data_IF_737732788358
#
_entry.id   IF_737732788358
#
_cell.length_a   1.000
_cell.length_b   1.000
_cell.length_c   1.000
_cell.angle_alpha   90.00
_cell.angle_beta   90.00
_cell.angle_gamma   90.00
#
_symmetry.space_group_name_H-M   'P 1'
#
loop_
_entity.id
_entity.type
_entity.pdbx_description
1 polymer ?
#
# COMPACT_ATOMS: atom_id res chain seq x y z
N UNK A 1 -6.62 7.10 20.10
CA UNK A 1 -5.95 6.64 21.70
C UNK A 1 -5.95 5.16 21.58
N UNK A 2 -5.22 4.62 20.32
CA UNK A 2 -5.24 3.37 20.52
C UNK A 2 -5.03 2.03 21.50
N UNK A 3 -3.47 2.76 21.86
CA UNK A 3 -3.34 2.05 23.33
C UNK A 3 -4.20 2.35 24.60
N UNK A 4 -5.09 3.15 24.87
CA UNK A 4 -5.99 2.89 26.27
C UNK A 4 -7.30 1.86 25.71
N UNK A 5 -7.38 1.75 24.61
CA UNK A 5 -8.10 0.86 24.57
C UNK A 5 -7.63 -0.64 24.74
N UNK A 6 -6.29 -1.12 24.14
CA UNK A 6 -5.29 -1.96 24.52
C UNK A 6 -5.51 -2.04 26.57
N UNK A 7 -5.26 -1.13 26.59
CA UNK A 7 -5.15 -1.27 28.43
C UNK A 7 -6.25 -1.86 28.95
N UNK A 8 -7.42 -1.49 28.47
CA UNK A 8 -8.67 -1.84 29.69
C UNK A 8 -8.71 -3.42 29.30
N UNK A 9 -8.79 -3.69 27.81
CA UNK A 9 -8.79 -5.36 26.87
C UNK A 9 -7.46 -6.35 27.93
N UNK A 10 -6.37 -5.88 28.74
CA UNK A 10 -5.03 -6.12 29.68
C UNK A 10 -5.73 -7.06 30.71
N UNK A 11 -6.97 -6.06 31.39
CA UNK A 11 -7.34 -6.84 32.65
C UNK A 11 -8.12 -7.67 32.38
N UNK A 12 -8.89 -8.02 31.42
CA UNK A 12 -9.70 -9.65 31.45
C UNK A 12 -8.77 -10.49 31.15
N UNK A 13 -7.42 -10.76 30.29
CA UNK A 13 -6.44 -11.29 29.78
C UNK A 13 -6.88 -13.06 31.53
N UNK A 14 -6.86 -13.02 31.86
CA UNK A 14 -6.69 -13.97 33.12
C UNK A 14 -8.01 -14.67 33.52
N UNK A 15 -9.33 -14.65 32.54
CA UNK A 15 -10.40 -15.14 33.42
C UNK A 15 -11.33 -16.37 32.24
N UNK A 16 -10.38 -16.25 31.41
CA UNK A 16 -10.79 -17.44 30.16
C UNK A 16 -9.71 -18.67 30.12
N UNK A 17 -10.40 -19.97 29.76
CA UNK A 17 -9.87 -21.21 29.77
C UNK A 17 -8.54 -21.13 28.29
N UNK A 18 -7.68 -21.52 29.15
CA UNK A 18 -5.98 -21.96 28.35
C UNK A 18 -6.38 -22.57 27.26
N UNK A 19 -6.83 -22.59 26.31
CA UNK A 19 -6.08 -22.87 24.76
C UNK A 19 -4.86 -23.37 24.84
N UNK A 20 -4.77 -24.30 24.72
CA UNK A 20 -3.58 -25.50 24.13
C UNK A 20 -2.95 -25.40 22.67
N UNK A 21 -1.81 -24.82 22.01
CA UNK A 21 -1.30 -24.87 21.06
C UNK A 21 -1.28 -26.73 20.97
N UNK A 22 -1.62 -27.06 19.72
CA UNK A 22 -1.60 -28.85 19.24
C UNK A 22 0.08 -29.22 19.32
N UNK A 23 1.49 -27.41 18.84
CA UNK A 23 2.55 -28.42 18.81
C UNK A 23 3.05 -26.82 20.15
N UNK A 24 3.22 -27.30 21.50
CA UNK A 24 3.53 -26.32 22.34
C UNK A 24 5.01 -26.12 21.92
N UNK A 25 5.75 -26.69 21.34
CA UNK A 25 7.42 -26.79 20.73
C UNK A 25 7.90 -25.43 20.47
N UNK A 26 6.41 -24.97 19.61
CA UNK A 26 6.07 -23.86 18.67
C UNK A 26 6.21 -22.57 18.88
N UNK A 27 6.98 -21.49 19.43
CA UNK A 27 6.37 -20.07 19.93
C UNK A 27 5.33 -19.72 19.38
N UNK A 28 5.51 -19.88 17.77
CA UNK A 28 4.64 -18.96 17.37
C UNK A 28 2.67 -19.60 17.53
N UNK A 29 2.17 -20.41 17.37
CA UNK A 29 1.40 -21.23 17.92
C UNK A 29 0.63 -20.88 19.74
N UNK A 30 1.73 -20.61 20.31
CA UNK A 30 1.11 -19.64 21.47
C UNK A 30 0.67 -18.44 21.05
N UNK A 31 1.94 -18.05 20.29
CA UNK A 31 1.08 -16.35 20.19
C UNK A 31 0.10 -16.29 19.15
N UNK A 32 0.23 -17.03 18.41
CA UNK A 32 -1.09 -16.90 17.68
C UNK A 32 -2.86 -17.00 18.47
N UNK A 33 -2.41 -17.98 19.55
CA UNK A 33 -3.64 -17.98 20.64
C UNK A 33 -3.95 -17.03 21.25
N UNK A 34 -2.88 -15.81 21.50
CA UNK A 34 -3.10 -14.46 22.59
C UNK A 34 -3.30 -13.75 21.71
N UNK A 35 -2.82 -13.63 20.32
CA UNK A 35 -3.29 -12.37 19.06
C UNK A 35 -4.95 -12.69 19.05
N UNK A 36 -4.86 -14.17 18.73
CA UNK A 36 -6.78 -14.35 18.65
C UNK A 36 -7.39 -13.88 19.99
N UNK A 37 -7.76 -14.11 20.99
CA UNK A 37 -7.80 -13.67 21.72
C UNK A 37 -7.92 -12.14 21.97
N UNK A 38 -6.78 -11.30 21.91
CA UNK A 38 -6.88 -9.57 21.97
C UNK A 38 -7.46 -9.24 20.93
N UNK A 39 -7.39 -9.64 19.33
CA UNK A 39 -8.47 -9.26 18.39
C UNK A 39 -9.65 -9.52 18.72
N UNK A 40 -10.23 -10.57 19.73
CA UNK A 40 -11.57 -10.82 20.00
C UNK A 40 -12.28 -9.76 21.15
N UNK A 41 -11.25 -9.46 22.25
CA UNK A 41 -11.11 -8.33 23.03
C UNK A 41 -11.15 -7.16 22.55
N UNK A 42 -10.37 -6.78 21.46
CA UNK A 42 -10.36 -5.10 20.99
C UNK A 42 -11.48 -4.96 20.33
N UNK A 43 -11.79 -4.05 20.69
CA UNK A 43 -13.10 -2.98 20.59
C UNK A 43 -12.77 -1.75 19.95
N UNK A 44 -12.88 -1.48 18.32
CA UNK A 44 -12.38 -0.64 17.45
C UNK A 44 -13.54 0.45 17.86
N UNK A 45 -14.00 1.60 17.96
CA UNK A 45 -15.29 2.52 17.90
C UNK A 45 -14.70 3.63 17.25
N UNK A 46 -14.11 4.33 16.38
CA UNK A 46 -14.06 4.82 15.17
C UNK A 46 -13.58 4.14 13.96
N UNK A 47 -14.51 4.55 13.48
CA UNK A 47 -14.31 4.28 11.70
C UNK A 47 -12.73 4.06 11.13
N UNK A 48 -12.23 5.24 11.12
CA UNK A 48 -11.07 5.48 10.73
C UNK A 48 -9.57 4.55 11.70
N UNK A 49 -9.84 4.10 12.66
CA UNK A 49 -9.20 2.82 13.06
C UNK A 49 -9.50 1.38 12.90
N UNK A 50 -11.22 1.31 13.12
CA UNK A 50 -11.00 0.07 12.06
C UNK A 50 -10.88 -0.06 10.64
N UNK A 51 -10.77 1.05 10.08
CA UNK A 51 -10.32 0.85 8.69
C UNK A 51 -8.78 0.59 8.62
N UNK A 52 -7.91 1.13 9.34
CA UNK A 52 -6.43 1.21 9.52
C UNK A 52 -6.49 -0.44 10.03
N UNK A 53 -6.83 -0.89 11.16
CA UNK A 53 -7.28 -2.38 11.73
C UNK A 53 -6.98 -3.41 10.15
N UNK A 54 -8.41 -3.00 9.51
CA UNK A 54 -8.83 -3.74 8.53
C UNK A 54 -7.50 -3.91 7.60
N UNK A 55 -7.08 -2.80 6.99
CA UNK A 55 -5.92 -2.85 6.15
C UNK A 55 -5.08 -3.25 6.73
N UNK A 56 -4.65 -3.16 7.56
CA UNK A 56 -3.29 -4.01 8.24
C UNK A 56 -2.93 -5.52 8.05
N UNK A 57 -4.80 -6.28 8.52
CA UNK A 57 -4.73 -7.36 8.60
C UNK A 57 -4.31 -8.32 7.33
N UNK A 58 -4.34 -7.37 5.98
CA UNK A 58 -4.42 -7.67 4.88
C UNK A 58 -3.08 -8.16 4.45
N UNK A 59 -2.91 -9.34 3.80
CA UNK A 59 -1.18 -9.49 3.65
C UNK A 59 -0.29 -9.22 2.94
N UNK A 60 -0.96 -8.07 2.29
CA UNK A 60 -0.07 -7.71 1.50
C UNK A 60 0.21 -6.12 2.07
N UNK A 61 -0.63 -5.70 3.11
CA UNK A 61 0.06 -4.12 3.71
C UNK A 61 1.56 -4.59 4.84
N UNK A 62 1.72 -6.38 5.07
CA UNK A 62 2.73 -6.06 5.77
C UNK A 62 4.48 -6.43 5.49
N UNK A 63 4.46 -6.47 3.75
CA UNK A 63 5.28 -7.00 2.95
C UNK A 63 6.56 -6.03 3.42
N UNK A 64 6.61 -4.59 3.52
CA UNK A 64 7.47 -3.64 4.08
C UNK A 64 7.98 -3.71 5.27
N UNK A 65 7.32 -4.56 6.19
CA UNK A 65 7.70 -4.74 7.30
C UNK A 65 8.54 -6.09 7.76
N UNK A 66 8.35 -7.05 6.33
CA UNK A 66 9.38 -8.11 6.51
C UNK A 66 10.45 -8.13 5.50
N UNK A 67 11.03 -6.70 5.32
CA UNK A 67 11.89 -6.44 4.16
C UNK A 67 13.36 -5.98 4.61
N UNK A 68 14.27 -7.31 4.33
CA UNK A 68 15.46 -7.04 5.06
C UNK A 68 15.83 -5.09 4.53
N UNK A 69 16.02 -4.45 5.74
CA UNK A 69 16.70 -2.86 5.99
C UNK A 69 18.33 -3.38 5.22
N UNK A 70 18.32 -2.64 4.01
CA UNK A 70 19.64 -2.43 3.22
C UNK A 70 19.32 -1.49 2.35
N UNK A 71 20.54 -0.42 2.51
CA UNK A 71 20.74 0.84 1.33
C UNK A 71 21.55 0.48 0.10
N UNK A 72 22.05 -0.30 0.02
CA UNK A 72 22.72 -0.93 -1.28
C UNK A 72 21.48 -1.27 -2.36
N UNK A 73 20.57 -1.95 -1.80
CA UNK A 73 19.77 -2.03 -2.59
C UNK A 73 18.34 -1.59 -2.57
N UNK A 74 18.48 -0.16 -2.11
CA UNK A 74 17.73 0.85 -1.75
C UNK A 74 16.35 0.24 -1.06
N UNK A 75 16.60 -0.60 -0.09
CA UNK A 75 15.15 -1.24 0.51
C UNK A 75 14.96 -0.14 1.64
N UNK A 76 16.80 0.19 2.62
CA UNK A 76 16.30 1.13 3.72
C UNK A 76 15.07 2.35 3.66
N UNK A 77 14.38 2.45 5.06
CA UNK A 77 13.07 3.50 5.10
C UNK A 77 14.27 4.24 5.99
N UNK A 78 14.60 5.32 5.78
CA UNK A 78 15.02 6.42 7.02
C UNK A 78 14.13 6.20 7.82
N UNK A 79 14.37 6.93 8.99
CA UNK A 79 13.83 6.99 10.43
C UNK A 79 12.89 7.94 10.50
N UNK A 80 12.63 9.09 9.73
CA UNK A 80 11.24 9.85 9.60
C UNK A 80 10.18 8.81 8.62
N UNK A 81 10.72 8.56 7.30
CA UNK A 81 9.86 7.76 6.69
C UNK A 81 9.42 6.65 7.59
N UNK A 82 10.08 5.87 8.31
CA UNK A 82 9.75 4.46 8.87
C UNK A 82 9.07 5.23 9.91
N UNK A 83 8.64 5.76 10.75
CA UNK A 83 8.62 6.72 12.21
C UNK A 83 7.23 6.90 11.28
N UNK A 84 7.05 7.76 10.27
CA UNK A 84 5.54 8.31 9.83
C UNK A 84 4.50 6.81 9.14
N UNK A 85 5.34 6.07 8.71
CA UNK A 85 4.64 4.96 8.09
C UNK A 85 3.89 4.05 9.46
N UNK A 86 4.61 3.68 10.68
CA UNK A 86 4.60 3.53 11.33
C UNK A 86 2.94 3.93 12.01
N UNK A 87 3.39 5.36 12.20
CA UNK A 87 2.36 6.28 12.68
C UNK A 87 1.31 6.62 12.06
N UNK A 88 1.39 6.06 10.78
CA UNK A 88 -0.07 6.43 9.84
C UNK A 88 -0.66 4.63 9.89
N UNK A 89 -0.42 4.01 10.38
CA UNK A 89 -0.89 2.56 10.71
C UNK A 89 -1.38 2.38 11.59
N UNK A 90 -0.43 2.86 12.88
CA UNK A 90 -1.12 2.57 14.42
C UNK A 90 -2.10 3.85 14.34
N UNK A 91 -2.18 4.70 13.92
CA UNK A 91 -2.97 6.07 14.03
C UNK A 91 -2.44 6.80 15.58
N UNK A 92 -1.02 7.12 15.26
CA UNK A 92 -0.42 7.83 16.46
C UNK A 92 -0.15 9.33 15.48
N UNK A 93 0.26 10.02 16.81
CA UNK A 93 0.57 11.62 16.01
C UNK A 93 1.66 11.51 15.76
N UNK A 94 1.87 12.15 13.85
CA UNK A 94 2.85 12.01 13.23
C UNK A 94 3.78 13.61 13.44
N UNK A 95 2.83 14.70 13.30
CA UNK A 95 3.53 15.61 13.21
C UNK A 95 2.77 16.84 14.18
N UNK A 96 3.13 18.09 14.69
CA UNK A 96 2.57 19.12 14.93
C UNK A 96 1.26 19.49 14.13
N UNK A 97 0.08 20.37 14.46
CA UNK A 97 -1.28 20.57 13.73
C UNK A 97 0.09 22.02 13.01
N UNK A 98 -0.45 22.43 12.00
CA UNK A 98 0.12 23.14 10.70
C UNK A 98 -0.89 23.57 9.51
N UNK A 99 -0.60 24.72 8.74
CA UNK A 99 -1.66 25.00 7.62
C UNK A 99 -0.57 24.11 6.49
N UNK A 100 -1.24 23.52 5.94
CA UNK A 100 -0.84 23.13 4.66
C UNK A 100 -0.63 23.98 3.62
N UNK A 101 0.20 23.51 2.46
CA UNK A 101 0.45 24.28 1.15
C UNK A 101 -1.21 24.70 0.29
N UNK A 102 -1.93 23.86 0.97
CA UNK A 102 -3.15 24.36 0.13
C UNK A 102 -4.38 25.46 0.42
N UNK A 103 -3.41 25.64 2.31
CA UNK A 103 -4.08 26.51 2.87
C UNK A 103 -5.33 25.48 3.86
N UNK A 104 -4.72 24.22 3.63
CA UNK A 104 -5.79 23.31 4.87
C UNK A 104 -4.96 23.02 6.28
N UNK A 105 -6.34 23.35 7.47
CA UNK A 105 -5.82 23.00 8.92
C UNK A 105 -5.12 21.38 8.64
N UNK A 106 -4.26 21.34 9.10
CA UNK A 106 -3.44 19.59 9.09
C UNK A 106 -3.39 19.20 10.35
N UNK A 107 -4.24 18.86 11.14
CA UNK A 107 -4.32 17.49 12.60
C UNK A 107 -3.62 16.62 13.15
N UNK A 108 -2.63 16.62 13.84
CA UNK A 108 -1.39 16.09 14.27
C UNK A 108 -1.45 14.71 13.78
N UNK A 109 -2.65 14.16 12.99
CA UNK A 109 -2.89 12.81 12.26
C UNK A 109 -1.94 12.80 11.31
N UNK A 110 -1.29 14.04 10.67
CA UNK A 110 -0.94 14.38 9.10
C UNK A 110 -1.76 13.26 8.21
N UNK A 111 -2.73 12.59 8.39
CA UNK A 111 -3.36 12.33 7.04
C UNK A 111 -3.84 13.27 5.98
N UNK A 112 -3.76 14.16 5.95
CA UNK A 112 -4.37 15.17 4.83
C UNK A 112 -3.24 15.26 3.66
N UNK A 113 -2.30 14.80 4.44
CA UNK A 113 -0.99 14.59 2.98
C UNK A 113 -1.35 13.86 1.57
N UNK A 114 -2.51 12.70 2.73
CA UNK A 114 -2.63 11.55 1.60
C UNK A 114 -3.54 11.49 0.68
N UNK A 115 -4.12 12.83 0.29
CA UNK A 115 -5.22 12.90 -0.09
C UNK A 115 -5.11 14.77 -0.53
N UNK A 116 -4.53 15.42 -0.28
CA UNK A 116 -4.14 16.60 -0.42
C UNK A 116 -3.51 16.49 -2.27
N UNK A 117 -3.56 17.35 -3.36
CA UNK A 117 -3.89 17.74 -4.01
C UNK A 117 -2.07 18.35 -4.74
N UNK A 118 -1.94 19.27 -3.73
CA UNK A 118 -0.85 19.68 -3.82
C UNK A 118 0.63 19.19 -3.01
N UNK A 119 0.09 18.05 -2.39
CA UNK A 119 1.49 17.48 -1.76
C UNK A 119 2.40 16.83 -2.83
N UNK A 120 3.74 16.55 -2.71
CA UNK A 120 4.49 16.34 -3.77
C UNK A 120 4.54 14.92 -3.52
N UNK A 121 4.15 14.32 -2.61
CA UNK A 121 4.26 12.78 -3.04
C UNK A 121 3.27 11.91 -2.97
N UNK A 122 2.04 12.43 -3.60
CA UNK A 122 1.54 11.41 -4.75
C UNK A 122 1.97 11.28 -6.07
N UNK A 123 2.40 11.76 -6.78
CA UNK A 123 3.37 11.46 -8.51
C UNK A 123 4.41 10.62 -7.68
N UNK A 124 5.43 10.82 -6.70
CA UNK A 124 6.16 10.11 -6.61
C UNK A 124 5.79 8.88 -6.57
N UNK A 125 4.57 8.75 -5.58
CA UNK A 125 3.77 7.18 -5.46
C UNK A 125 3.73 6.71 -6.51
N UNK A 126 2.88 7.26 -7.56
CA UNK A 126 2.66 6.90 -8.93
C UNK A 126 3.77 6.60 -9.70
N UNK A 127 4.60 7.06 -9.74
CA UNK A 127 5.89 7.11 -10.72
C UNK A 127 6.94 5.58 -10.55
N UNK A 128 6.94 5.90 -8.83
CA UNK A 128 8.21 4.68 -7.98
C UNK A 128 6.99 2.98 -8.45
N UNK A 129 5.59 3.32 -8.45
CA UNK A 129 4.97 1.71 -8.53
C UNK A 129 5.09 2.10 -10.30
N UNK A 130 4.87 2.68 -11.51
CA UNK A 130 5.11 2.14 -12.33
C UNK A 130 6.76 1.73 -13.00
N UNK A 131 7.61 2.29 -12.72
CA UNK A 131 9.01 2.31 -12.54
C UNK A 131 9.63 0.46 -12.19
N UNK A 132 8.71 0.16 -10.94
CA UNK A 132 8.89 -1.25 -10.08
C UNK A 132 8.29 -2.19 -11.04
N UNK A 133 7.00 -1.90 -11.49
CA UNK A 133 6.20 -2.85 -12.82
C UNK A 133 7.37 -2.67 -13.93
N UNK A 134 7.58 -1.54 -14.46
CA UNK A 134 7.97 -1.65 -16.19
C UNK A 134 9.42 -2.66 -15.51
N UNK A 135 10.00 -2.42 -14.72
CA UNK A 135 11.74 -3.20 -14.66
C UNK A 135 11.33 -4.60 -14.00
N UNK A 136 10.10 -4.87 -13.61
CA UNK A 136 9.84 -6.25 -13.37
C UNK A 136 9.36 -6.89 -14.16
N UNK A 137 8.93 -6.40 -14.91
CA UNK A 137 8.95 -6.44 -16.71
C UNK A 137 9.33 -7.43 -17.25
N UNK A 138 10.60 -5.84 -17.43
CA UNK A 138 11.92 -6.35 -17.88
C UNK A 138 12.87 -7.78 -17.09
N UNK A 139 12.94 -7.47 -16.13
CA UNK A 139 13.57 -8.81 -15.48
C UNK A 139 12.66 -9.94 -15.75
N UNK A 140 11.47 -10.20 -16.27
CA UNK A 140 10.66 -11.09 -16.78
C UNK A 140 11.09 -11.53 -18.30
N UNK A 141 11.60 -10.86 -19.01
CA UNK A 141 11.96 -10.54 -20.22
C UNK A 141 10.01 -10.31 -21.12
N UNK A 142 9.79 -9.51 -20.44
CA UNK A 142 9.01 -8.42 -20.95
C UNK A 142 9.07 -7.37 -21.40
N UNK A 143 10.09 -6.69 -22.34
CA UNK A 143 10.15 -5.62 -22.45
C UNK A 143 9.11 -4.32 -22.80
N UNK A 144 8.71 -3.48 -21.76
CA UNK A 144 8.10 -2.67 -21.78
C UNK A 144 8.18 -1.05 -22.32
N UNK A 145 6.40 0.03 -22.54
CA UNK A 145 7.18 1.24 -22.73
C UNK A 145 6.02 1.84 -21.59
N UNK A 146 6.47 2.67 -21.30
CA UNK A 146 5.80 3.82 -20.19
C UNK A 146 5.04 4.74 -21.26
N UNK A 147 3.86 4.89 -20.54
CA UNK A 147 2.76 5.97 -21.22
C UNK A 147 2.64 5.81 -22.51
N UNK A 148 2.63 4.73 -23.42
CA UNK A 148 2.03 4.60 -24.39
C UNK A 148 1.06 5.74 -25.14
N UNK A 149 1.46 5.92 -26.60
CA UNK A 149 0.63 6.84 -27.30
C UNK A 149 -0.06 6.00 -28.39
N UNK A 150 -1.30 6.42 -28.44
CA UNK A 150 -2.17 6.29 -30.29
C UNK A 150 -2.05 4.67 -30.35
N UNK A 151 -2.88 3.93 -28.87
CA UNK A 151 -3.16 3.01 -28.58
C UNK A 151 -5.03 2.44 -28.88
N UNK A 152 -5.35 3.96 -29.26
CA UNK A 152 -6.23 4.00 -30.09
C UNK A 152 -6.14 5.21 -31.16
N UNK A 153 -6.73 5.76 -32.24
CA UNK A 153 -6.81 6.88 -32.95
C UNK A 153 -7.72 7.98 -32.41
N UNK A 154 -8.87 7.32 -31.64
CA UNK A 154 -10.76 7.96 -31.27
C UNK A 154 -10.42 8.49 -30.03
N UNK A 155 -9.68 8.01 -28.84
CA UNK A 155 -9.39 8.08 -27.64
C UNK A 155 -8.41 8.81 -27.47
N UNK A 156 -8.50 9.65 -26.57
CA UNK A 156 -7.10 9.90 -25.58
C UNK A 156 -6.55 9.71 -24.32
N UNK A 157 -6.72 8.71 -24.33
CA UNK A 157 -6.74 7.77 -23.55
C UNK A 157 -5.33 7.53 -23.37
N UNK A 158 -4.34 7.32 -21.79
CA UNK A 158 -2.58 7.42 -22.11
C UNK A 158 -2.93 6.37 -20.48
N UNK A 159 -2.81 4.76 -20.79
CA UNK A 159 -2.41 4.29 -19.66
C UNK A 159 -0.77 4.65 -19.73
N UNK A 160 -0.82 3.67 -18.35
CA UNK A 160 1.07 4.39 -17.88
C UNK A 160 1.93 3.19 -18.21
N UNK A 161 1.49 2.17 -18.47
CA UNK A 161 2.29 1.15 -19.47
C UNK A 161 1.71 0.24 -20.57
N UNK A 162 3.06 -0.43 -21.38
CA UNK A 162 2.47 -1.48 -22.18
C UNK A 162 3.70 -2.59 -22.42
N UNK A 163 2.94 -3.72 -22.46
CA UNK A 163 4.43 -4.58 -22.73
C UNK A 163 4.64 -4.38 -24.67
N UNK A 164 5.69 -4.51 -25.08
CA UNK A 164 6.57 -4.58 -26.18
C UNK A 164 5.82 -6.08 -27.01
N UNK A 165 5.58 -7.34 -26.29
CA UNK A 165 5.73 -8.55 -27.20
C UNK A 165 4.13 -8.93 -26.18
N UNK A 166 3.69 -9.61 -26.57
CA UNK A 166 2.76 -10.93 -25.91
C UNK A 166 2.96 -11.08 -24.87
N UNK A 167 1.79 -11.12 -23.77
CA UNK A 167 2.25 -11.20 -22.36
C UNK A 167 1.63 -12.84 -22.03
N UNK A 168 0.77 -13.01 -22.77
CA UNK A 168 0.16 -14.16 -23.02
C UNK A 168 -1.36 -14.76 -24.22
N UNK A 169 -0.82 -16.04 -24.44
CA UNK A 169 -2.15 -15.91 -25.65
C UNK A 169 -1.77 -14.99 -27.04
N UNK A 170 -0.85 -14.36 -27.12
CA UNK A 170 -0.66 -13.58 -28.33
C UNK A 170 -1.03 -12.13 -28.33
N UNK A 171 -1.63 -11.93 -26.95
CA UNK A 171 -1.99 -10.23 -26.37
C UNK A 171 -0.97 -9.82 -25.54
N UNK A 172 -1.07 -8.66 -25.71
CA UNK A 172 -0.47 -7.70 -25.32
C UNK A 172 -0.73 -7.17 -23.69
N UNK A 173 0.24 -6.88 -22.60
CA UNK A 173 -0.26 -6.56 -21.41
C UNK A 173 -0.36 -4.99 -21.56
N UNK A 174 -1.26 -4.59 -20.69
CA UNK A 174 -1.91 -2.86 -20.78
C UNK A 174 -2.31 -2.51 -19.52
N UNK A 175 -1.55 -2.52 -18.53
CA UNK A 175 -1.29 -1.66 -17.25
C UNK A 175 -1.82 -0.10 -16.77
N UNK A 176 -2.34 0.69 -15.59
CA UNK A 176 -2.73 2.01 -15.39
C UNK A 176 -2.60 1.90 -13.67
N UNK A 177 -1.40 2.25 -13.13
CA UNK A 177 -1.59 2.08 -11.66
C UNK A 177 -2.33 3.19 -10.83
N UNK A 178 -2.47 2.65 -9.48
CA UNK A 178 -3.39 4.03 -8.91
C UNK A 178 -3.36 3.49 -7.39
N UNK A 179 -2.83 4.56 -6.47
CA UNK A 179 -3.13 4.47 -5.14
C UNK A 179 -4.29 5.70 -4.58
N UNK A 180 -4.71 4.75 -3.66
CA UNK A 180 -6.09 5.28 -3.78
C UNK A 180 -5.74 5.75 -2.00
N UNK A 181 -6.15 6.74 -1.32
CA UNK A 181 -6.07 7.06 0.29
C UNK A 181 -7.26 6.22 1.10
N UNK A 182 -6.78 4.97 1.84
CA UNK A 182 -7.86 4.57 2.19
C UNK A 182 -8.71 4.90 3.63
N UNK A 183 -7.84 6.69 3.97
CA UNK A 183 -8.47 6.89 5.08
C UNK A 183 -9.39 8.65 4.90
N UNK A 184 -9.27 8.55 3.29
CA UNK A 184 -9.90 9.62 2.97
C UNK A 184 -11.89 9.21 3.52
N UNK A 185 -12.21 10.51 3.56
CA UNK A 185 -13.57 10.80 4.54
C UNK A 185 -14.51 10.08 3.29
N UNK A 186 -14.37 10.15 1.92
CA UNK A 186 -14.63 9.64 1.07
C UNK A 186 -14.99 7.83 1.25
N UNK A 187 -13.98 7.71 1.44
CA UNK A 187 -13.24 5.64 2.05
C UNK A 187 -13.85 5.24 2.79
N UNK A 188 -13.99 6.19 4.21
CA UNK A 188 -13.27 5.82 5.25
C UNK A 188 -14.56 4.43 5.43
N UNK A 189 -15.84 4.89 5.03
CA UNK A 189 -17.28 3.77 5.15
C UNK A 189 -17.03 2.57 4.38
N UNK A 190 -15.89 2.61 3.52
CA UNK A 190 -15.81 1.57 2.53
C UNK A 190 -14.92 0.90 2.93
N UNK A 191 -13.45 1.10 3.47
CA UNK A 191 -12.59 0.78 3.99
C UNK A 191 -12.75 -0.17 5.51
N UNK A 192 -13.73 1.03 6.14
CA UNK A 192 -14.35 0.01 7.23
C UNK A 192 -14.55 -1.11 7.42
N UNK A 193 -15.44 -1.49 6.42
CA UNK A 193 -16.22 -2.47 6.29
C UNK A 193 -15.02 -3.71 5.68
N UNK A 194 -14.07 -3.85 4.88
CA UNK A 194 -13.71 -4.20 4.31
C UNK A 194 -12.31 -3.91 3.48
N UNK A 195 -11.32 -4.47 4.40
CA UNK A 195 -9.52 -3.98 3.69
C UNK A 195 -9.47 -4.47 2.33
N UNK A 196 -8.80 -3.48 1.81
CA UNK A 196 -8.73 -3.30 0.27
C UNK A 196 -10.22 -3.13 -0.95
N UNK A 197 -11.06 -2.90 -0.10
CA UNK A 197 -12.62 -2.68 -0.86
C UNK A 197 -12.44 -1.31 -1.63
N UNK A 198 -11.20 -0.28 -1.38
CA UNK A 198 -11.23 0.87 -2.13
C UNK A 198 -10.39 0.48 -3.44
N UNK A 199 -9.20 0.16 -3.01
CA UNK A 199 -8.71 -0.60 -4.26
C UNK A 199 -9.41 -1.20 -5.34
N UNK A 200 -10.27 -2.08 -4.77
CA UNK A 200 -11.25 -2.94 -5.65
C UNK A 200 -12.06 -2.03 -6.37
N UNK A 201 -12.54 -0.86 -5.74
CA UNK A 201 -13.50 0.21 -6.57
C UNK A 201 -12.60 0.58 -7.01
N UNK A 202 -11.58 1.23 -7.16
CA UNK A 202 -10.45 1.69 -7.86
C UNK A 202 -10.19 1.61 -9.11
N UNK A 203 -9.99 -0.17 -9.17
CA UNK A 203 -9.95 -1.13 -10.17
C UNK A 203 -11.29 -1.22 -11.03
N UNK A 204 -11.87 -1.12 -10.14
CA UNK A 204 -13.68 -1.14 -11.25
C UNK A 204 -13.46 0.26 -12.03
N UNK A 205 -13.19 1.31 -11.80
CA UNK A 205 -13.71 2.52 -12.70
C UNK A 205 -12.24 2.49 -13.27
N UNK A 206 -11.24 2.04 -13.73
CA UNK A 206 -9.87 1.84 -14.79
C UNK A 206 -10.44 0.82 -15.43
N UNK A 207 -11.02 -0.72 -15.21
CA UNK A 207 -11.88 -1.43 -16.17
C UNK A 207 -12.59 -0.81 -16.71
N UNK A 208 -13.47 0.16 -16.33
CA UNK A 208 -14.67 0.43 -17.19
C UNK A 208 -13.73 2.18 -18.14
N UNK A 209 -12.98 2.74 -17.28
CA UNK A 209 -12.47 3.41 -18.26
C UNK A 209 -11.46 3.21 -19.84
N UNK A 210 -10.80 1.88 -19.30
CA UNK A 210 -10.30 1.28 -20.78
C UNK A 210 -10.91 -0.18 -21.05
N UNK A 211 -12.03 -0.06 -20.94
CA UNK A 211 -13.16 -1.25 -21.95
C UNK A 211 -12.62 -1.22 -23.11
N UNK A 212 -12.52 -0.16 -23.65
CA UNK A 212 -12.14 -0.17 -25.18
C UNK A 212 -10.44 -1.15 -25.42
N UNK A 213 -9.85 -0.48 -24.80
CA UNK A 213 -9.04 -1.78 -24.60
C UNK A 213 -8.77 -2.95 -24.90
N UNK A 214 -9.70 -3.62 -24.15
CA UNK A 214 -9.82 -5.27 -23.64
C UNK A 214 -10.79 -5.74 -24.75
N UNK A 215 -11.50 -4.71 -25.05
CA UNK A 215 -12.23 -5.29 -26.32
C UNK A 215 -11.40 -4.99 -28.11
N UNK A 216 -10.12 -4.90 -27.95
CA UNK A 216 -9.34 -4.94 -28.64
C UNK A 216 -7.65 -5.67 -28.32
N UNK A 217 -8.52 -6.64 -27.85
CA UNK A 217 -7.82 -8.25 -27.39
C UNK A 217 -6.45 -7.71 -26.72
N UNK A 218 -6.71 -6.51 -25.61
CA UNK A 218 -5.25 -6.67 -24.68
C UNK A 218 -5.77 -7.10 -23.37
N UNK A 219 -5.02 -7.61 -22.84
CA UNK A 219 -5.03 -8.08 -21.14
C UNK A 219 -4.77 -6.92 -20.58
N UNK A 220 -5.57 -6.22 -19.95
CA UNK A 220 -5.40 -5.23 -19.11
C UNK A 220 -5.57 -5.31 -17.70
N UNK A 221 -5.02 -4.70 -17.13
CA UNK A 221 -4.51 -4.57 -15.67
C UNK A 221 -4.64 -3.40 -14.93
N UNK A 222 -5.89 -3.25 -14.02
CA UNK A 222 -5.74 -1.99 -12.98
C UNK A 222 -5.02 -2.40 -11.83
N UNK A 223 -3.50 -1.75 -12.01
CA UNK A 223 -2.99 -1.83 -11.12
C UNK A 223 -3.14 -0.85 -9.70
N UNK A 224 -4.06 -1.20 -9.16
CA UNK A 224 -4.44 -0.71 -7.36
C UNK A 224 -4.21 -1.37 -6.38
N UNK A 225 -3.85 -0.08 -5.80
CA UNK A 225 -3.29 -0.22 -4.43
C UNK A 225 -4.14 0.85 -3.34
N UNK A 226 -3.65 0.59 -2.09
CA UNK A 226 -4.60 1.19 -0.78
C UNK A 226 -3.13 2.02 -0.45
N UNK A 227 -3.16 3.06 0.11
CA UNK A 227 -2.16 3.90 1.00
C UNK A 227 -1.80 3.06 2.20
N UNK A 228 -2.07 2.42 2.89
CA UNK A 228 -2.44 1.29 3.96
C UNK A 228 -1.89 0.16 3.62
N UNK A 229 -1.88 -0.16 2.20
CA UNK A 229 -1.28 -1.38 1.60
C UNK A 229 -2.22 -2.61 1.24
N UNK A 230 -3.27 -2.45 1.28
CA UNK A 230 -4.35 -3.41 0.77
C UNK A 230 -4.30 -3.45 -0.52
N UNK A 231 -4.17 -4.23 -1.84
CA UNK A 231 -3.90 -4.28 -2.99
C UNK A 231 -5.53 -4.93 -3.53
N UNK A 232 -6.14 -4.42 -5.03
CA UNK A 232 -7.05 -5.20 -5.77
C UNK A 232 -6.70 -6.48 -5.95
N UNK A 233 -7.34 -7.40 -6.41
CA UNK A 233 -7.20 -8.86 -6.63
C UNK A 233 -6.25 -8.65 -7.59
N UNK A 234 -6.86 -8.14 -9.01
CA UNK A 234 -6.28 -8.08 -10.17
C UNK A 234 -4.88 -8.18 -10.00
N UNK A 235 -4.10 -6.43 -9.08
CA UNK A 235 -2.74 -6.02 -9.01
C UNK A 235 -2.20 -7.57 -8.14
N UNK A 236 -2.68 -8.35 -7.25
CA UNK A 236 -2.46 -9.76 -6.48
C UNK A 236 -2.18 -10.97 -7.50
N UNK A 237 -2.56 -10.87 -8.08
CA UNK A 237 -2.79 -12.20 -9.12
C UNK A 237 -1.20 -11.80 -10.28
N UNK A 238 -1.44 -10.45 -10.72
CA UNK A 238 -0.70 -10.13 -11.65
C UNK A 238 0.82 -10.34 -10.91
N UNK A 239 0.81 -9.73 -9.82
CA UNK A 239 2.43 -9.41 -9.46
C UNK A 239 2.65 -11.18 -8.49
N UNK A 240 1.74 -11.80 -8.48
CA UNK A 240 1.71 -13.28 -8.55
C UNK A 240 2.41 -13.82 -9.12
N UNK A 241 2.05 -13.86 -10.84
CA UNK A 241 2.23 -14.34 -12.26
C UNK A 241 3.77 -13.55 -12.85
N UNK A 242 3.79 -12.39 -12.25
CA UNK A 242 5.20 -11.48 -12.76
C UNK A 242 6.32 -12.26 -12.10
N UNK A 243 6.20 -12.56 -10.34
CA UNK A 243 7.04 -12.97 -9.70
C UNK A 243 7.80 -13.80 -9.54
N UNK A 244 6.09 -15.44 -10.05
CA UNK A 244 7.00 -16.11 -10.39
C UNK A 244 7.82 -16.36 -12.00
N UNK A 245 7.56 -15.50 -13.20
CA UNK A 245 8.16 -15.16 -14.31
C UNK A 245 9.40 -15.15 -14.27
N UNK A 246 9.75 -13.46 -13.11
CA UNK A 246 11.03 -13.46 -12.75
C UNK A 246 11.89 -14.77 -12.38
N UNK A 247 11.10 -15.72 -11.41
CA UNK A 247 11.96 -16.59 -10.30
C UNK A 247 12.38 -17.73 -11.73
N UNK A 248 11.27 -18.07 -12.74
CA UNK A 248 11.57 -19.27 -13.20
C UNK A 248 13.09 -18.65 -14.69
N UNK A 249 12.95 -16.75 -14.60
CA UNK A 249 14.51 -16.69 -15.31
C UNK A 249 15.50 -16.30 -14.47
N UNK A 250 15.54 -16.39 -13.54
CA UNK A 250 16.76 -15.67 -12.46
C UNK A 250 17.16 -16.41 -11.55
N UNK A 251 16.26 -17.80 -11.83
CA UNK A 251 16.66 -18.88 -10.47
C UNK A 251 16.12 -18.59 -8.72
N UNK A 252 16.06 -17.23 -8.94
CA UNK A 252 15.33 -17.17 -7.62
C UNK A 252 14.19 -17.29 -6.97
N UNK A 253 13.91 -18.22 -6.23
CA UNK A 253 12.84 -18.61 -5.71
C UNK A 253 11.99 -17.91 -4.57
N UNK A 254 12.60 -16.62 -4.29
CA UNK A 254 11.61 -15.53 -3.33
C UNK A 254 11.35 -14.25 -4.34
N UNK A 255 11.68 -14.22 -5.75
CA UNK A 255 11.62 -13.20 -6.76
C UNK A 255 10.11 -12.58 -6.23
N UNK A 256 8.91 -13.17 -6.29
CA UNK A 256 7.71 -12.44 -6.10
C UNK A 256 7.33 -12.18 -4.59
N UNK A 257 8.44 -12.54 -3.64
CA UNK A 257 8.28 -11.67 -2.42
C UNK A 257 9.01 -10.50 -2.29
N UNK A 258 10.26 -11.04 -2.50
CA UNK A 258 11.01 -9.40 -3.40
C UNK A 258 9.99 -8.23 -4.49
N UNK A 259 9.43 -8.89 -5.29
CA UNK A 259 8.47 -7.82 -5.69
C UNK A 259 7.58 -7.01 -4.90
N UNK A 260 6.83 -8.04 -3.85
CA UNK A 260 5.49 -7.39 -2.98
C UNK A 260 6.60 -6.48 -1.41
N UNK A 261 7.73 -6.90 -1.69
CA UNK A 261 8.22 -5.90 -0.36
C UNK A 261 8.74 -4.33 -1.32
N UNK A 262 9.51 -4.81 -2.74
CA UNK A 262 9.81 -3.46 -3.24
C UNK A 262 8.44 -2.77 -3.77
N UNK A 263 7.26 -3.28 -3.82
CA UNK A 263 6.27 -2.02 -3.88
C UNK A 263 5.70 -1.60 -2.70
N UNK A 264 5.64 -2.41 -1.99
CA UNK A 264 5.27 -2.08 -0.29
C UNK A 264 6.14 -0.86 0.19
N UNK A 265 7.14 -1.01 -0.15
CA UNK A 265 7.79 -0.24 0.51
C UNK A 265 8.35 1.83 -0.66
N UNK A 266 7.93 1.08 -1.78
CA UNK A 266 7.34 2.32 -2.96
C UNK A 266 6.35 3.17 -1.93
N UNK A 267 5.10 2.25 -1.56
CA UNK A 267 3.83 2.80 -0.98
C UNK A 267 3.99 3.54 0.25
N UNK A 268 4.92 2.92 1.12
CA UNK A 268 5.40 4.12 2.17
C UNK A 268 6.54 4.80 2.54
N UNK A 269 7.26 4.95 1.12
CA UNK A 269 7.90 6.49 0.76
C UNK A 269 7.40 7.64 0.62
N UNK A 270 6.37 7.05 -0.36
CA UNK A 270 5.59 8.30 -0.82
C UNK A 270 3.93 8.51 -0.03
N UNK A 271 3.82 7.72 0.50
CA UNK A 271 3.05 8.07 1.39
C UNK A 271 4.02 8.74 2.67
N UNK A 272 4.97 8.76 3.42
CA UNK A 272 5.86 9.40 3.95
C UNK A 272 6.22 10.77 3.24
N UNK A 273 6.52 11.15 1.94
CA UNK A 273 6.67 12.26 1.14
C UNK A 273 5.91 12.98 1.42
N UNK A 274 4.26 11.90 1.01
CA UNK A 274 2.79 13.21 0.81
C UNK A 274 2.46 13.77 2.43
N UNK A 275 3.30 13.26 2.98
CA UNK A 275 2.87 13.98 4.43
C UNK A 275 3.77 14.94 4.69
N UNK A 276 5.25 14.55 4.71
CA UNK A 276 6.07 15.65 4.63
C UNK A 276 5.75 16.80 3.91
N UNK A 277 5.40 16.74 2.44
CA UNK A 277 5.24 17.32 1.97
C UNK A 277 3.75 18.43 2.20
N UNK A 278 2.89 18.33 3.03
CA UNK A 278 2.06 18.99 3.70
C UNK A 278 2.66 20.56 4.64
N UNK A 279 4.41 20.40 4.94
CA UNK A 279 4.68 21.04 5.86
C UNK A 279 5.07 22.41 4.85
N UNK A 280 4.94 23.44 5.66
CA UNK A 280 5.39 25.19 5.04
C UNK A 280 7.28 24.75 4.74
N UNK A 281 7.68 25.32 3.72
CA UNK A 281 9.22 25.32 3.10
C UNK A 281 10.08 25.97 4.41
N UNK A 282 9.75 26.61 5.03
CA UNK A 282 10.27 27.57 6.15
C UNK A 282 10.41 27.31 7.21
N UNK A 283 9.95 26.00 7.69
CA UNK A 283 10.56 25.55 9.37
C UNK A 283 11.67 24.24 8.95
N UNK A 284 12.73 24.41 9.83
CA UNK A 284 13.76 23.14 9.28
C UNK A 284 13.17 21.77 9.60
N UNK A 285 13.59 20.75 8.78
CA UNK A 285 12.85 19.48 9.43
C UNK A 285 12.88 18.94 10.51
N UNK A 286 14.00 19.14 11.56
CA UNK A 286 14.52 18.97 12.43
C UNK A 286 13.43 19.48 13.67
N UNK A 287 13.09 20.69 13.41
CA UNK A 287 11.90 21.81 14.43
C UNK A 287 10.45 20.91 14.56
N UNK A 288 10.06 20.20 13.33
CA UNK A 288 8.83 19.81 13.70
C UNK A 288 8.66 17.97 14.09
N UNK A 289 9.38 17.41 14.19
CA UNK A 289 9.55 16.05 13.93
C UNK A 289 10.03 15.52 15.89
N UNK A 290 10.03 16.39 16.71
CA UNK A 290 10.23 16.30 18.18
C UNK A 290 9.53 16.32 18.84
N UNK A 291 8.38 14.63 18.22
CA UNK A 291 7.39 14.45 19.33
C UNK A 291 7.97 13.31 20.01
N UNK A 292 8.68 13.96 21.44
CA UNK A 292 9.36 13.44 22.72
C UNK A 292 7.65 12.20 23.36
#
# INVERSE_FOLDING_TARGET
NFWKTLQQSSNSFNKEELKIPSIPSVQRNWDLINVERVVRSMTLTSELDIARYKASVVPESNAWLNTLPSKTIGLLLDNNTFRISISLRLGTNICVPHTCICGTQVDSSGIHGLSCSMSAGRHSRHSSLNEIIHRSLASAKYPAVLEPVGLRRDDNKRPDGMTLVPWTKGQMLVWDATCTDTLAPSHVNLSSKTGGAVAESAAGIKIRKYCSIIEQNHIFIPFAVETLGPWCREARNFVECLGKRIASITGEPRATSYLRQKISIAIQRGNAASVMGTLPTAIPMEEIYYLL
#
